data_IF_859154877183
#
_entry.id   IF_859154877183
#
_cell.length_a   1.000
_cell.length_b   1.000
_cell.length_c   1.000
_cell.angle_alpha   90.00
_cell.angle_beta   90.00
_cell.angle_gamma   90.00
#
_symmetry.space_group_name_H-M   'P 1'
#
loop_
_entity.id
_entity.type
_entity.pdbx_description
1 polymer ?
#
# COMPACT_ATOMS: atom_id res chain seq x y z
N UNK A 1 11.28 36.99 14.00
CA UNK A 1 10.75 35.33 14.20
C UNK A 1 9.56 35.08 14.49
N UNK A 2 8.69 34.81 13.69
CA UNK A 2 7.09 34.43 13.85
C UNK A 2 7.32 33.49 14.60
N UNK A 3 5.92 33.01 14.84
CA UNK A 3 5.46 32.16 15.80
C UNK A 3 5.55 31.02 14.95
N UNK A 4 5.18 30.97 13.78
CA UNK A 4 5.25 29.89 12.90
C UNK A 4 6.45 28.80 13.07
N UNK A 5 7.82 29.90 13.05
CA UNK A 5 9.30 29.23 13.23
C UNK A 5 9.59 28.34 14.46
N UNK A 6 8.71 29.13 15.12
CA UNK A 6 8.82 27.94 16.88
C UNK A 6 8.12 27.39 17.00
N UNK A 7 6.87 27.07 16.07
CA UNK A 7 6.39 25.95 16.26
C UNK A 7 7.24 24.82 15.56
N UNK A 8 7.58 25.03 14.60
CA UNK A 8 8.54 24.31 13.72
C UNK A 8 9.15 23.21 14.88
N UNK A 9 10.17 24.12 15.32
CA UNK A 9 10.79 24.04 16.61
C UNK A 9 10.23 22.81 17.22
N UNK A 10 9.16 23.68 18.29
CA UNK A 10 8.45 22.96 19.15
C UNK A 10 8.16 21.78 18.92
N UNK A 11 7.47 21.27 17.13
CA UNK A 11 6.90 19.80 17.05
C UNK A 11 7.55 18.93 16.69
N UNK A 12 9.43 19.32 16.46
CA UNK A 12 10.32 18.75 16.02
C UNK A 12 10.90 18.16 17.67
N UNK A 13 11.11 18.94 18.15
CA UNK A 13 11.53 18.61 19.71
C UNK A 13 10.61 17.39 20.27
N UNK A 14 9.24 17.71 20.32
CA UNK A 14 8.14 17.48 21.02
C UNK A 14 8.20 15.59 19.98
N UNK A 15 8.12 15.72 18.52
CA UNK A 15 7.92 14.65 18.12
C UNK A 15 9.61 13.18 18.44
N UNK A 16 10.39 14.29 18.35
CA UNK A 16 11.96 13.65 19.33
C UNK A 16 12.21 13.13 20.58
N UNK A 17 11.51 13.70 21.20
CA UNK A 17 11.43 13.14 22.67
C UNK A 17 10.22 12.32 22.93
N UNK A 18 9.10 12.55 21.86
CA UNK A 18 8.06 11.42 22.21
C UNK A 18 8.51 10.25 21.65
N UNK A 19 9.32 9.57 20.97
CA UNK A 19 9.64 8.27 20.39
C UNK A 19 9.11 7.19 21.24
N UNK A 20 9.60 7.30 22.68
CA UNK A 20 9.33 6.56 23.98
C UNK A 20 8.81 6.82 24.80
N UNK A 21 8.11 5.98 25.26
CA UNK A 21 7.55 5.64 26.75
C UNK A 21 8.92 6.32 28.38
N UNK A 22 8.31 6.80 29.00
CA UNK A 22 9.37 6.85 30.20
C UNK A 22 9.93 5.46 30.86
N UNK A 23 11.62 5.48 30.44
CA UNK A 23 12.63 4.35 31.05
C UNK A 23 13.26 3.38 29.85
N UNK A 24 13.01 3.96 28.64
CA UNK A 24 13.58 3.67 27.20
C UNK A 24 15.07 4.17 27.07
N UNK A 25 15.81 3.42 26.81
CA UNK A 25 17.53 3.43 26.71
C UNK A 25 17.60 4.42 25.40
N UNK A 26 18.43 5.79 25.49
CA UNK A 26 18.55 6.81 24.65
C UNK A 26 19.47 6.11 23.44
N UNK A 27 20.02 5.26 23.51
CA UNK A 27 20.85 4.21 22.42
C UNK A 27 19.73 4.25 21.01
N UNK A 28 18.31 4.16 21.54
CA UNK A 28 17.26 3.80 20.47
C UNK A 28 16.60 4.81 19.74
N UNK A 29 17.02 6.26 20.11
CA UNK A 29 16.67 7.46 19.40
C UNK A 29 16.61 7.30 17.85
N UNK A 30 16.21 7.86 17.08
CA UNK A 30 16.28 7.94 15.49
C UNK A 30 15.93 9.07 15.45
N UNK A 31 16.94 9.80 14.51
CA UNK A 31 16.99 11.08 13.69
C UNK A 31 15.02 11.62 13.46
N UNK A 32 15.01 12.77 13.72
CA UNK A 32 13.48 13.48 13.55
C UNK A 32 14.06 14.50 12.42
N UNK A 33 12.99 14.33 11.79
CA UNK A 33 13.24 15.46 10.10
C UNK A 33 12.07 16.52 10.39
N UNK A 34 11.55 17.06 10.64
CA UNK A 34 10.50 17.94 10.35
C UNK A 34 10.73 18.66 8.48
N UNK A 35 9.85 18.03 7.73
CA UNK A 35 9.43 18.67 6.37
C UNK A 35 8.50 19.81 6.32
N UNK A 36 8.79 20.89 6.03
CA UNK A 36 7.95 22.18 5.98
C UNK A 36 7.78 22.41 5.34
N UNK A 37 6.07 22.47 4.51
CA UNK A 37 6.09 23.02 2.96
C UNK A 37 5.58 24.30 3.18
N UNK A 38 5.93 25.34 2.21
CA UNK A 38 5.02 27.02 2.40
C UNK A 38 4.81 27.12 1.27
N UNK A 39 3.95 28.11 0.84
CA UNK A 39 3.81 28.87 -0.29
C UNK A 39 3.92 30.40 0.01
N UNK A 40 4.61 30.62 0.77
CA UNK A 40 5.42 32.09 0.70
C UNK A 40 6.62 31.78 0.84
N UNK A 41 7.41 32.91 0.71
CA UNK A 41 8.78 33.06 0.94
C UNK A 41 9.09 33.26 2.33
N UNK A 42 9.78 32.69 2.88
CA UNK A 42 10.46 32.57 4.05
C UNK A 42 11.89 32.85 4.50
N UNK A 43 12.43 32.15 3.33
CA UNK A 43 13.79 33.05 3.35
C UNK A 43 14.50 33.35 2.01
N UNK A 44 14.01 34.79 2.36
CA UNK A 44 14.24 35.87 1.15
C UNK A 44 15.35 36.01 0.43
N UNK A 45 16.80 35.61 1.12
CA UNK A 45 17.99 35.78 0.28
C UNK A 45 18.27 34.59 -0.35
N UNK A 46 17.94 32.98 0.25
CA UNK A 46 18.30 31.96 0.03
C UNK A 46 17.61 31.30 -1.87
N UNK A 47 18.00 31.27 -2.74
CA UNK A 47 17.32 30.96 -3.95
C UNK A 47 16.62 29.32 -3.59
N UNK A 48 17.35 28.27 -3.26
CA UNK A 48 16.76 26.96 -3.23
C UNK A 48 15.14 26.76 -3.15
N UNK A 49 14.59 25.50 -3.81
CA UNK A 49 13.76 25.58 -3.23
C UNK A 49 13.26 24.61 -1.96
N UNK A 50 14.62 23.35 -1.92
CA UNK A 50 14.73 22.75 -0.74
C UNK A 50 15.69 23.03 0.24
N UNK A 51 15.54 24.07 1.48
CA UNK A 51 16.97 24.29 2.44
C UNK A 51 16.91 22.70 3.37
N UNK A 52 18.23 22.56 3.73
CA UNK A 52 18.21 22.09 4.80
C UNK A 52 18.97 22.67 5.53
N UNK A 53 18.65 22.63 6.98
CA UNK A 53 19.49 23.10 8.00
C UNK A 53 19.46 21.94 9.36
N UNK A 54 20.77 21.64 9.79
CA UNK A 54 21.28 20.83 10.52
C UNK A 54 21.95 21.76 11.73
N UNK A 55 22.21 21.12 12.91
CA UNK A 55 23.21 21.72 13.51
C UNK A 55 24.96 21.66 13.20
N UNK A 56 25.53 22.83 13.72
CA UNK A 56 26.66 23.01 12.97
C UNK A 56 27.67 24.25 14.20
N UNK A 57 28.69 23.83 13.97
CA UNK A 57 29.74 24.89 14.49
C UNK A 57 29.23 26.24 13.89
N UNK A 58 29.32 27.41 14.82
CA UNK A 58 28.84 28.78 14.46
C UNK A 58 30.00 29.58 13.95
N UNK A 59 30.99 29.65 14.14
CA UNK A 59 31.85 30.09 13.44
C UNK A 59 32.62 29.39 12.10
N UNK A 60 32.76 28.58 12.26
CA UNK A 60 33.36 27.86 11.13
C UNK A 60 32.43 27.67 10.18
N UNK A 61 31.07 26.96 10.38
CA UNK A 61 30.34 26.36 9.04
C UNK A 61 29.98 25.56 8.89
N UNK A 62 31.40 25.16 8.97
CA UNK A 62 31.73 23.80 7.99
C UNK A 62 32.21 22.08 8.97
N UNK A 63 32.09 22.68 10.36
CA UNK A 63 32.26 21.59 11.11
C UNK A 63 30.59 21.04 11.65
N UNK A 64 29.77 20.29 11.19
CA UNK A 64 28.81 19.93 11.49
C UNK A 64 28.69 18.80 12.54
N UNK A 65 27.62 19.03 13.50
CA UNK A 65 27.32 18.03 14.75
C UNK A 65 27.32 16.53 14.64
N UNK A 66 27.98 15.73 14.74
CA UNK A 66 28.44 14.46 14.40
C UNK A 66 27.17 13.75 14.36
N UNK A 67 26.43 13.68 15.29
CA UNK A 67 24.73 12.88 14.88
C UNK A 67 23.54 13.82 14.57
N UNK A 68 23.30 13.65 13.37
CA UNK A 68 22.10 14.24 12.60
C UNK A 68 20.82 13.68 13.13
N UNK A 69 20.70 14.40 14.47
CA UNK A 69 19.45 13.76 15.38
C UNK A 69 17.98 14.64 14.61
N UNK A 70 18.13 15.53 14.74
CA UNK A 70 16.78 16.70 14.78
C UNK A 70 17.60 17.26 13.00
N UNK A 71 16.72 17.45 11.89
CA UNK A 71 16.97 18.37 10.89
C UNK A 71 15.91 18.70 10.41
N UNK A 72 15.71 20.32 9.47
CA UNK A 72 14.82 20.85 9.09
C UNK A 72 14.71 20.61 8.01
N UNK A 73 14.10 20.57 7.23
CA UNK A 73 13.74 20.86 5.55
C UNK A 73 12.81 21.69 5.35
N UNK A 74 12.89 22.54 4.39
CA UNK A 74 11.95 23.42 4.05
C UNK A 74 12.04 23.75 2.82
N UNK A 75 10.49 23.25 2.15
CA UNK A 75 9.87 23.13 0.98
C UNK A 75 9.26 24.85 0.43
N UNK A 76 9.70 25.49 -0.13
CA UNK A 76 9.21 26.93 -0.33
C UNK A 76 8.92 26.61 -1.99
N UNK A 77 7.37 26.72 -2.10
CA UNK A 77 6.66 26.36 -3.19
C UNK A 77 6.41 27.47 -3.85
N UNK A 78 6.96 28.72 -3.75
CA UNK A 78 6.95 29.85 -4.91
C UNK A 78 8.34 29.98 -5.52
N UNK A 79 9.28 29.68 -4.89
CA UNK A 79 10.98 29.33 -5.30
C UNK A 79 10.43 27.99 -6.98
N UNK A 80 9.76 27.03 -6.66
CA UNK A 80 9.45 26.11 -7.64
C UNK A 80 9.02 26.58 -8.88
N UNK A 81 9.90 26.56 -10.10
CA UNK A 81 9.67 27.44 -11.48
C UNK A 81 9.50 25.91 -13.10
N UNK A 82 9.99 24.79 -12.03
CA UNK A 82 9.88 23.19 -13.57
C UNK A 82 8.49 23.55 -13.65
N UNK A 83 8.25 23.12 -15.21
CA UNK A 83 7.24 22.47 -15.86
C UNK A 83 7.13 21.15 -15.66
N UNK A 84 5.84 20.33 -16.03
CA UNK A 84 6.06 18.96 -16.58
C UNK A 84 7.09 18.65 -17.13
N UNK A 85 7.55 19.33 -17.87
CA UNK A 85 8.45 18.35 -18.68
C UNK A 85 10.01 18.33 -18.08
N UNK A 86 9.85 19.27 -17.56
CA UNK A 86 11.44 19.37 -16.35
C UNK A 86 11.76 19.06 -15.40
N UNK A 87 10.39 17.96 -15.06
CA UNK A 87 10.73 17.00 -13.65
C UNK A 87 11.20 16.21 -13.51
N UNK A 88 12.51 15.94 -12.75
CA UNK A 88 13.68 15.37 -13.06
C UNK A 88 13.79 14.09 -12.24
N UNK A 89 13.46 14.62 -11.07
CA UNK A 89 13.83 13.94 -10.05
C UNK A 89 12.11 13.51 -8.84
N UNK A 90 12.14 12.68 -8.02
CA UNK A 90 10.59 12.42 -7.86
C UNK A 90 10.82 13.79 -6.43
N UNK A 91 11.36 14.18 -6.17
CA UNK A 91 11.15 15.87 -5.33
C UNK A 91 10.53 16.67 -5.81
N UNK A 92 11.09 17.16 -7.53
CA UNK A 92 10.21 17.67 -8.94
C UNK A 92 8.87 17.53 -8.80
N UNK A 93 8.67 16.15 -8.64
CA UNK A 93 7.16 15.71 -9.07
C UNK A 93 6.16 16.08 -7.97
N UNK A 94 6.57 15.56 -6.60
CA UNK A 94 6.00 16.36 -5.28
C UNK A 94 5.89 17.39 -5.21
N UNK A 95 6.52 18.18 -5.59
CA UNK A 95 6.65 19.55 -5.26
C UNK A 95 5.90 20.50 -6.31
N UNK A 96 5.88 19.79 -8.01
CA UNK A 96 4.78 20.46 -8.66
C UNK A 96 3.72 20.12 -8.53
N UNK A 97 3.44 18.47 -8.00
CA UNK A 97 2.09 17.90 -7.28
C UNK A 97 1.63 18.78 -6.51
N UNK A 98 2.39 19.36 -5.29
CA UNK A 98 1.68 19.66 -3.59
C UNK A 98 1.78 21.64 -4.15
N UNK A 99 2.43 21.86 -5.36
CA UNK A 99 1.96 23.64 -5.73
C UNK A 99 0.48 23.70 -6.81
N UNK A 100 0.38 22.47 -7.87
CA UNK A 100 -0.40 22.95 -8.93
C UNK A 100 -1.57 21.81 -9.15
N UNK A 101 -2.00 20.82 -7.76
CA UNK A 101 -2.89 20.01 -7.70
C UNK A 101 -3.96 20.00 -8.20
N UNK A 102 -4.03 21.66 -7.41
CA UNK A 102 -5.32 21.92 -7.47
C UNK A 102 -5.92 23.04 -8.90
N UNK A 103 -5.24 22.72 -10.01
CA UNK A 103 -5.29 23.20 -11.26
C UNK A 103 -4.86 22.10 -12.26
N UNK A 104 -5.07 20.72 -11.90
CA UNK A 104 -4.77 19.47 -12.62
C UNK A 104 -6.71 18.77 -12.74
N UNK A 105 -6.78 19.01 -14.14
CA UNK A 105 -8.34 18.89 -14.46
C UNK A 105 -7.74 16.94 -14.49
N UNK A 106 -7.00 16.80 -15.12
CA UNK A 106 -6.71 15.12 -15.69
C UNK A 106 -5.38 14.85 -14.40
N UNK A 107 -4.71 12.94 -14.36
CA UNK A 107 -3.27 13.12 -13.64
C UNK A 107 -2.20 12.65 -15.02
N UNK A 108 -1.20 14.03 -14.85
CA UNK A 108 -0.55 13.66 -15.50
C UNK A 108 0.39 12.62 -15.74
N UNK A 109 0.55 12.23 -16.76
CA UNK A 109 1.41 10.45 -16.96
C UNK A 109 2.34 10.32 -16.46
N UNK A 110 3.51 11.67 -16.24
CA UNK A 110 4.75 12.02 -15.77
C UNK A 110 4.44 12.13 -13.89
N UNK A 111 3.68 12.42 -13.98
CA UNK A 111 3.16 12.02 -11.95
C UNK A 111 2.67 10.79 -11.88
N UNK A 112 1.56 10.45 -12.60
CA UNK A 112 1.16 9.14 -12.46
C UNK A 112 2.22 8.07 -12.74
N UNK A 113 3.33 7.77 -13.07
CA UNK A 113 4.50 6.87 -12.79
C UNK A 113 4.76 6.62 -11.64
N UNK A 114 4.19 7.30 -10.73
CA UNK A 114 4.66 7.46 -9.38
C UNK A 114 3.18 6.83 -8.47
N UNK A 115 3.25 5.60 -7.84
CA UNK A 115 1.60 5.25 -7.71
C UNK A 115 1.28 6.39 -6.06
N UNK A 116 1.99 6.54 -5.73
CA UNK A 116 1.41 7.51 -4.17
C UNK A 116 0.96 8.66 -4.63
N UNK A 117 1.81 9.29 -5.61
CA UNK A 117 1.67 10.77 -6.33
C UNK A 117 0.24 10.33 -7.19
N UNK A 118 0.01 9.51 -7.74
CA UNK A 118 -1.14 9.04 -8.40
C UNK A 118 -2.28 8.57 -7.23
N UNK A 119 -2.42 7.86 -6.15
CA UNK A 119 -2.85 8.18 -5.40
C UNK A 119 -3.63 9.56 -4.67
N UNK A 120 -2.63 9.89 -4.21
CA UNK A 120 -2.76 11.47 -3.74
C UNK A 120 -3.40 12.44 -4.78
N UNK A 121 -3.17 12.36 -6.19
CA UNK A 121 -4.11 13.41 -6.97
C UNK A 121 -5.28 12.92 -7.05
N UNK A 122 -5.76 11.24 -7.06
CA UNK A 122 -7.14 10.95 -7.28
C UNK A 122 -8.14 11.45 -5.72
N UNK A 123 -7.20 11.47 -4.47
CA UNK A 123 -7.99 11.87 -3.55
C UNK A 123 -7.92 13.44 -3.34
N UNK A 124 -7.14 14.41 -4.27
CA UNK A 124 -7.46 15.59 -4.38
C UNK A 124 -8.48 16.10 -5.62
N UNK A 125 -8.39 15.15 -6.44
CA UNK A 125 -8.97 15.10 -7.43
C UNK A 125 -10.87 15.24 -6.83
N UNK A 126 -11.56 14.09 -6.12
CA UNK A 126 -12.03 13.79 -5.74
C UNK A 126 -12.47 14.86 -4.38
N UNK A 127 -11.44 15.45 -3.57
CA UNK A 127 -12.04 16.73 -3.30
C UNK A 127 -12.62 17.62 -3.39
N UNK A 128 -11.68 18.06 -4.59
CA UNK A 128 -12.24 19.02 -5.67
C UNK A 128 -13.70 18.56 -7.03
N UNK A 129 -14.10 17.84 -7.06
CA UNK A 129 -15.40 17.47 -7.43
C UNK A 129 -16.68 17.89 -6.77
N UNK A 130 -17.42 18.01 -7.82
CA UNK A 130 -18.88 18.37 -7.83
C UNK A 130 -20.00 16.82 -7.22
N UNK A 131 -20.62 16.81 -6.41
CA UNK A 131 -21.48 15.78 -6.31
C UNK A 131 -21.96 14.85 -7.27
N UNK A 132 -22.35 15.26 -8.69
CA UNK A 132 -22.42 14.59 -9.70
C UNK A 132 -21.77 14.00 -10.17
N UNK A 133 -20.38 14.80 -10.03
CA UNK A 133 -18.97 14.30 -10.61
C UNK A 133 -18.60 12.84 -9.26
N UNK A 134 -18.50 12.84 -8.43
CA UNK A 134 -18.54 11.93 -7.47
C UNK A 134 -19.31 10.67 -7.89
N UNK A 135 -20.44 11.01 -7.49
CA UNK A 135 -20.98 9.90 -8.22
C UNK A 135 -21.08 9.23 -9.70
N UNK A 136 -20.44 9.87 -10.43
CA UNK A 136 -20.29 9.50 -11.75
C UNK A 136 -18.69 8.29 -11.68
N UNK A 137 -17.85 9.06 -10.90
CA UNK A 137 -16.61 8.58 -10.67
C UNK A 137 -16.97 6.91 -9.90
N UNK A 138 -17.65 7.13 -8.96
CA UNK A 138 -18.40 5.86 -8.07
C UNK A 138 -18.94 4.94 -8.92
N UNK A 139 -19.67 5.37 -9.55
CA UNK A 139 -20.44 4.54 -10.40
C UNK A 139 -19.43 3.58 -11.53
N UNK A 140 -18.31 4.34 -11.99
CA UNK A 140 -17.52 3.81 -12.80
C UNK A 140 -16.12 2.64 -11.66
N UNK A 141 -15.98 3.30 -11.10
CA UNK A 141 -15.77 2.27 -9.78
C UNK A 141 -15.78 0.85 -9.36
N UNK A 142 -17.61 1.27 -9.02
CA UNK A 142 -18.49 -0.26 -8.93
C UNK A 142 -18.58 -0.87 -10.48
N UNK A 143 -18.64 -0.25 -11.17
CA UNK A 143 -18.13 -1.22 -12.50
C UNK A 143 -17.07 -1.80 -12.83
N UNK A 144 -15.84 -1.52 -12.43
CA UNK A 144 -14.38 -2.02 -12.81
C UNK A 144 -13.78 -2.73 -11.65
N UNK A 145 -15.04 -2.72 -9.87
CA UNK A 145 -14.79 -4.14 -9.25
C UNK A 145 -15.53 -5.24 -9.72
N UNK A 146 -17.05 -4.86 -10.34
CA UNK A 146 -17.47 -5.86 -10.50
C UNK A 146 -16.76 -6.54 -12.32
N UNK A 147 -16.43 -6.41 -12.53
CA UNK A 147 -15.75 -6.89 -13.76
C UNK A 147 -14.72 -7.73 -13.31
N UNK A 148 -13.61 -6.60 -11.78
CA UNK A 148 -12.82 -7.40 -11.54
C UNK A 148 -12.90 -9.17 -10.89
N UNK A 149 -14.35 -8.68 -10.07
CA UNK A 149 -15.11 -9.51 -9.17
C UNK A 149 -15.32 -10.88 -10.60
N UNK A 150 -15.96 -10.53 -11.47
CA UNK A 150 -16.33 -11.68 -12.21
C UNK A 150 -15.15 -12.45 -13.27
N UNK A 151 -13.56 -11.86 -13.55
CA UNK A 151 -12.53 -12.92 -13.50
C UNK A 151 -12.09 -13.60 -12.37
N UNK A 152 -12.30 -12.73 -11.17
CA UNK A 152 -11.54 -13.62 -10.18
C UNK A 152 -12.64 -15.18 -9.79
N UNK A 153 -14.19 -14.48 -9.87
CA UNK A 153 -14.92 -15.72 -9.65
C UNK A 153 -14.67 -16.85 -10.72
N UNK A 154 -14.71 -16.41 -12.31
CA UNK A 154 -14.17 -17.93 -13.15
C UNK A 154 -12.67 -18.35 -12.90
N UNK A 155 -11.82 -17.46 -12.29
CA UNK A 155 -10.68 -17.88 -12.00
C UNK A 155 -10.64 -19.62 -11.13
N UNK A 156 -10.98 -18.63 -10.02
CA UNK A 156 -11.41 -19.75 -8.91
C UNK A 156 -12.29 -20.78 -9.29
N UNK A 157 -13.97 -20.96 -10.13
CA UNK A 157 -14.44 -21.81 -10.64
C UNK A 157 -13.52 -22.88 -11.56
N UNK A 158 -12.84 -22.42 -12.46
CA UNK A 158 -12.00 -22.72 -13.44
C UNK A 158 -10.74 -23.66 -12.28
N UNK A 159 -10.34 -23.08 -11.60
CA UNK A 159 -9.27 -23.95 -10.68
C UNK A 159 -10.22 -24.82 -9.46
N UNK A 160 -10.91 -24.64 -9.20
CA UNK A 160 -12.15 -25.80 -8.33
C UNK A 160 -12.60 -27.01 -9.85
N UNK A 161 -12.68 -26.54 -10.86
CA UNK A 161 -13.04 -27.99 -11.55
C UNK A 161 -12.21 -28.41 -12.03
N UNK A 162 -11.31 -27.69 -12.36
CA UNK A 162 -9.22 -28.44 -12.78
C UNK A 162 -9.02 -29.33 -11.35
N UNK A 163 -8.87 -29.10 -9.80
CA UNK A 163 -8.82 -30.01 -8.95
C UNK A 163 -9.75 -31.05 -8.53
N UNK A 164 -10.55 -30.49 -9.23
CA UNK A 164 -12.04 -32.12 -8.81
C UNK A 164 -11.89 -32.81 -9.59
N UNK A 165 -11.54 -32.45 -10.94
CA UNK A 165 -11.01 -33.16 -12.07
C UNK A 165 -9.75 -34.26 -11.99
N UNK A 166 -8.82 -33.91 -11.35
CA UNK A 166 -7.78 -34.20 -11.10
C UNK A 166 -7.71 -34.97 -10.09
N UNK A 167 -8.46 -34.65 -8.73
CA UNK A 167 -8.29 -35.78 -7.76
C UNK A 167 -9.72 -36.65 -8.18
N UNK A 168 -10.26 -36.74 -8.81
CA UNK A 168 -10.93 -37.69 -9.27
C UNK A 168 -10.63 -39.08 -10.42
N UNK A 169 -9.43 -38.45 -11.27
CA UNK A 169 -8.69 -38.69 -11.38
C UNK A 169 -8.07 -39.81 -11.43
N UNK A 170 -6.93 -39.58 -10.08
CA UNK A 170 -6.11 -39.89 -9.15
C UNK A 170 -7.21 -40.85 -8.44
N UNK A 171 -8.18 -40.79 -7.58
CA UNK A 171 -8.94 -41.48 -6.82
C UNK A 171 -9.05 -43.20 -7.61
N UNK A 172 -9.36 -42.46 -9.22
CA UNK A 172 -9.90 -43.88 -9.73
C UNK A 172 -8.76 -44.77 -10.34
N UNK A 173 -7.58 -43.94 -10.49
CA UNK A 173 -6.43 -44.87 -10.67
C UNK A 173 -5.97 -45.47 -9.22
N UNK A 174 -5.84 -45.00 -8.44
CA UNK A 174 -5.93 -45.89 -7.54
C UNK A 174 -6.07 -46.65 -6.79
N UNK A 175 -8.00 -46.81 -6.80
CA UNK A 175 -8.85 -47.50 -6.57
C UNK A 175 -9.79 -47.99 -7.20
N UNK A 176 -9.66 -47.55 -8.60
CA UNK A 176 -10.88 -48.07 -9.58
C UNK A 176 -11.93 -47.63 -9.69
N UNK A 177 -13.48 -48.41 -10.02
CA UNK A 177 -14.54 -47.41 -9.74
C UNK A 177 -14.74 -47.00 -8.40
N UNK A 178 -14.78 -45.62 -8.20
CA UNK A 178 -15.53 -45.02 -7.36
C UNK A 178 -17.18 -44.84 -6.69
N UNK A 179 -17.59 -45.62 -5.80
CA UNK A 179 -18.97 -45.08 -5.50
C UNK A 179 -19.27 -43.92 -5.73
N UNK A 180 -20.77 -43.61 -6.13
CA UNK A 180 -21.53 -42.87 -6.95
C UNK A 180 -21.69 -41.93 -5.45
N UNK A 181 -21.99 -42.23 -3.99
CA UNK A 181 -22.14 -41.66 -2.76
C UNK A 181 -21.29 -40.74 -2.58
N UNK A 182 -20.14 -41.60 -2.57
CA UNK A 182 -18.38 -40.68 -2.81
C UNK A 182 -18.19 -39.74 -3.26
N UNK A 183 -18.40 -40.52 -4.62
CA UNK A 183 -18.13 -39.10 -5.59
C UNK A 183 -18.72 -37.86 -5.74
N UNK A 184 -20.18 -37.77 -5.13
CA UNK A 184 -20.61 -36.87 -5.09
C UNK A 184 -20.48 -36.09 -3.67
N UNK A 185 -19.73 -36.56 -2.60
CA UNK A 185 -19.50 -36.20 -1.29
C UNK A 185 -18.10 -35.23 -1.86
N UNK A 186 -17.29 -35.51 -2.75
CA UNK A 186 -16.08 -35.06 -3.37
C UNK A 186 -16.45 -33.77 -3.93
N UNK A 187 -17.45 -34.04 -4.71
CA UNK A 187 -18.05 -32.80 -5.81
C UNK A 187 -18.69 -31.34 -4.92
N UNK A 188 -18.82 -31.93 -3.64
CA UNK A 188 -19.20 -30.29 -2.56
C UNK A 188 -18.01 -30.37 -1.72
N UNK A 189 -17.21 -31.03 -1.92
CA UNK A 189 -16.04 -29.88 -0.59
C UNK A 189 -15.79 -28.66 -1.40
N UNK A 190 -15.03 -28.04 -0.67
CA UNK A 190 -14.87 -26.80 -0.96
C UNK A 190 -13.07 -26.84 -1.43
N UNK A 191 -12.98 -25.67 -2.18
CA UNK A 191 -11.17 -25.97 -2.65
C UNK A 191 -10.14 -26.10 -1.60
N UNK A 192 -10.48 -26.16 -0.70
CA UNK A 192 -9.29 -25.84 0.68
C UNK A 192 -9.09 -27.67 0.73
N UNK A 193 -10.08 -28.30 0.61
CA UNK A 193 -10.46 -29.40 0.82
C UNK A 193 -10.65 -30.36 0.26
N UNK A 194 -10.53 -30.51 -1.55
CA UNK A 194 -10.01 -30.60 -2.04
C UNK A 194 -8.49 -30.77 -2.57
N UNK A 195 -8.29 -29.88 -2.56
CA UNK A 195 -6.49 -29.65 -2.20
C UNK A 195 -5.85 -30.71 -1.18
N UNK A 196 -6.38 -30.71 -0.11
CA UNK A 196 -5.70 -31.51 1.17
C UNK A 196 -5.78 -32.72 1.25
N UNK A 197 -7.33 -32.99 0.22
CA UNK A 197 -7.19 -34.83 -0.74
C UNK A 197 -6.21 -34.71 -1.60
N UNK A 198 -5.89 -33.63 -2.51
CA UNK A 198 -5.08 -34.17 -3.27
C UNK A 198 -3.58 -35.08 -2.98
N UNK A 199 -3.27 -34.18 -1.27
CA UNK A 199 -2.08 -34.45 -1.02
C UNK A 199 -2.35 -35.64 0.20
N UNK A 200 -3.28 -35.69 0.88
CA UNK A 200 -3.82 -36.85 1.49
C UNK A 200 -3.96 -38.36 0.89
N UNK A 201 -4.67 -37.98 -0.37
CA UNK A 201 -4.86 -39.30 -1.46
C UNK A 201 -3.68 -40.59 -1.08
N UNK A 202 -2.14 -39.93 -0.72
CA UNK A 202 -0.82 -40.89 -1.49
C UNK A 202 -1.21 -41.53 0.10
N UNK A 203 -1.49 -41.14 1.15
CA UNK A 203 -1.46 -41.84 2.56
C UNK A 203 -2.68 -43.23 2.77
N UNK A 204 -3.52 -43.15 2.13
CA UNK A 204 -5.28 -44.21 1.98
C UNK A 204 -4.45 -45.33 1.57
N UNK A 205 -4.51 -46.31 2.32
CA UNK A 205 -4.64 -47.57 1.99
C UNK A 205 -5.67 -48.23 1.27
N UNK A 206 -7.21 -48.03 1.53
CA UNK A 206 -8.28 -48.20 0.97
C UNK A 206 -9.23 -47.18 0.96
N UNK A 207 -10.71 -47.92 0.38
CA UNK A 207 -11.96 -46.65 0.11
C UNK A 207 -12.38 -46.37 1.51
N UNK A 208 -12.35 -47.61 2.65
CA UNK A 208 -12.28 -46.90 3.96
C UNK A 208 -11.76 -45.73 4.72
N UNK A 209 -10.77 -45.92 4.29
CA UNK A 209 -9.60 -44.42 4.70
C UNK A 209 -10.09 -43.21 4.19
N UNK A 210 -10.78 -43.52 2.67
CA UNK A 210 -11.25 -42.12 2.13
C UNK A 210 -12.13 -41.64 2.74
N UNK A 211 -13.01 -42.74 3.13
CA UNK A 211 -14.54 -42.70 3.60
C UNK A 211 -14.37 -41.98 5.05
N UNK A 212 -13.69 -42.54 5.68
CA UNK A 212 -13.13 -41.59 6.97
C UNK A 212 -12.92 -40.50 7.10
N UNK A 213 -11.60 -40.02 6.07
CA UNK A 213 -11.31 -38.86 5.75
C UNK A 213 -12.85 -37.68 5.63
N UNK A 214 -13.64 -37.96 4.68
CA UNK A 214 -14.64 -37.62 4.65
C UNK A 214 -15.84 -37.27 5.36
N UNK A 215 -15.93 -38.36 6.44
CA UNK A 215 -16.77 -38.24 7.75
C UNK A 215 -15.77 -37.34 8.86
N UNK A 216 -15.10 -37.19 8.91
CA UNK A 216 -14.37 -35.95 9.28
C UNK A 216 -14.44 -34.82 9.23
N UNK A 217 -14.26 -34.26 7.81
CA UNK A 217 -14.33 -33.13 7.11
C UNK A 217 -15.57 -32.31 7.15
N UNK A 218 -16.86 -33.47 7.25
CA UNK A 218 -18.18 -33.16 7.52
C UNK A 218 -18.44 -32.65 8.87
N UNK A 219 -17.65 -32.90 10.10
CA UNK A 219 -18.00 -33.16 11.40
C UNK A 219 -17.09 -31.67 11.92
N UNK A 220 -16.00 -31.32 10.66
CA UNK A 220 -15.43 -29.69 11.66
C UNK A 220 -16.01 -28.90 10.91
N UNK A 221 -17.28 -28.92 9.63
CA UNK A 221 -17.50 -28.20 9.17
C UNK A 221 -19.71 -27.80 9.41
N UNK A 222 -19.63 -28.60 10.45
CA UNK A 222 -21.03 -28.38 11.19
C UNK A 222 -21.00 -27.49 12.45
#
# INVERSE_FOLDING_TARGET
MSAFSKRIIYNLSKAYANQFGLAENHLLLRPAIAVTIVDFLLFKEYKKVISKFIFQEEEDKKLKYPDAELQLFFVELPKFKKTLAELESLSDKWIYFLKEAAKLDEIPAILGEVEEIEHALSIANQASMTEEELEAADRRSITLQDEKGRINYAKEEGRFEATLSMVTRLLKKRFGEIPEATSSQIANLDIEDLEGLAEDIFDFDSLEDLSGWLEERKRSSS
#
